data_IF_535809261085
#
_entry.id   IF_535809261085
#
_cell.length_a   1.000
_cell.length_b   1.000
_cell.length_c   1.000
_cell.angle_alpha   90.00
_cell.angle_beta   90.00
_cell.angle_gamma   90.00
#
_symmetry.space_group_name_H-M   'P 1'
#
loop_
_entity.id
_entity.type
_entity.pdbx_description
1 polymer ?
#
# COMPACT_ATOMS: atom_id res chain seq x y z
N UNK A 1 -4.28 -8.64 -1.33
CA UNK A 1 -5.42 -8.92 -1.90
C UNK A 1 -6.20 -9.42 -2.70
N UNK A 2 -5.39 -9.83 -3.75
CA UNK A 2 -6.14 -10.77 -5.10
C UNK A 2 -6.30 -12.27 -4.07
N UNK A 3 -4.95 -12.91 -3.55
CA UNK A 3 -4.84 -13.83 -3.05
C UNK A 3 -5.94 -14.31 -1.84
N UNK A 4 -6.45 -13.05 -1.32
CA UNK A 4 -7.32 -13.60 0.02
C UNK A 4 -8.54 -13.84 -0.83
N UNK A 5 -8.90 -12.81 -2.18
CA UNK A 5 -9.90 -13.04 -2.69
C UNK A 5 -10.64 -14.39 -3.45
N UNK A 6 -9.18 -14.81 -4.03
CA UNK A 6 -9.43 -16.75 -4.77
C UNK A 6 -9.66 -17.23 -3.32
N UNK A 7 -9.05 -17.10 -2.04
CA UNK A 7 -9.56 -17.64 -1.07
C UNK A 7 -11.06 -18.04 -0.31
N UNK A 8 -11.24 -16.65 -0.55
CA UNK A 8 -13.02 -16.30 0.08
C UNK A 8 -13.70 -17.19 -1.21
N UNK A 9 -13.15 -17.61 -1.95
CA UNK A 9 -13.93 -18.27 -3.56
C UNK A 9 -14.29 -19.73 -2.92
N UNK A 10 -13.57 -20.21 -2.51
CA UNK A 10 -13.45 -21.28 -2.05
C UNK A 10 -13.43 -22.09 -0.74
N UNK A 11 -13.42 -20.87 0.30
CA UNK A 11 -13.81 -21.30 1.62
C UNK A 11 -15.56 -21.65 1.68
N UNK A 12 -15.86 -22.80 2.70
CA UNK A 12 -17.14 -22.55 3.05
C UNK A 12 -17.97 -21.61 4.04
N UNK A 13 -18.60 -21.46 3.29
CA UNK A 13 -19.66 -20.21 3.68
C UNK A 13 -19.63 -19.69 5.15
N UNK A 14 -19.53 -20.65 5.79
CA UNK A 14 -19.63 -20.90 7.42
C UNK A 14 -18.44 -20.55 8.36
N UNK A 15 -17.56 -19.96 7.91
CA UNK A 15 -16.59 -20.00 8.27
C UNK A 15 -16.45 -17.91 7.87
N UNK A 16 -17.34 -17.70 7.47
CA UNK A 16 -16.88 -16.29 7.04
C UNK A 16 -18.47 -15.24 7.06
N UNK A 17 -19.38 -16.21 6.82
CA UNK A 17 -21.07 -15.52 7.54
C UNK A 17 -20.86 -14.79 8.47
N UNK A 18 -21.28 -13.74 8.76
CA UNK A 18 -21.53 -13.02 9.69
C UNK A 18 -20.21 -12.29 10.19
N UNK A 19 -18.99 -12.58 9.79
CA UNK A 19 -18.01 -12.36 10.38
C UNK A 19 -17.31 -10.73 9.77
N UNK A 20 -16.61 -10.05 10.61
CA UNK A 20 -15.87 -9.26 9.82
C UNK A 20 -14.09 -9.84 10.22
N UNK A 21 -13.51 -9.37 9.08
CA UNK A 21 -11.99 -9.75 9.73
C UNK A 21 -11.31 -8.76 8.69
N UNK A 22 -10.03 -7.98 9.99
CA UNK A 22 -9.20 -6.83 9.55
C UNK A 22 -8.19 -7.83 8.96
N UNK A 23 -7.56 -7.22 7.80
CA UNK A 23 -6.35 -7.58 6.32
C UNK A 23 -5.54 -6.58 6.36
N UNK A 24 -4.66 -6.60 6.94
CA UNK A 24 -3.15 -6.02 6.99
C UNK A 24 -1.83 -6.86 7.05
N UNK A 25 -0.66 -6.19 6.72
CA UNK A 25 0.50 -6.96 7.09
C UNK A 25 1.36 -6.72 8.05
N UNK A 26 1.72 -5.03 7.95
CA UNK A 26 2.82 -4.29 9.01
C UNK A 26 2.45 -3.37 9.65
N UNK A 27 2.11 -3.12 10.21
CA UNK A 27 2.27 -1.74 11.03
C UNK A 27 3.42 -0.58 10.88
N UNK A 28 3.25 0.29 10.84
CA UNK A 28 4.26 1.22 10.28
C UNK A 28 4.16 2.47 10.69
N UNK A 29 5.23 3.27 11.19
CA UNK A 29 5.27 4.90 11.33
C UNK A 29 5.65 5.54 10.44
N UNK A 30 5.21 6.84 10.18
CA UNK A 30 5.74 7.68 8.67
C UNK A 30 6.93 7.89 8.44
N UNK A 31 7.64 7.51 9.78
CA UNK A 31 9.55 7.53 9.39
C UNK A 31 9.95 6.52 8.69
N UNK A 32 9.43 4.84 9.83
CA UNK A 32 9.62 3.98 9.12
C UNK A 32 9.47 3.70 7.68
N UNK A 33 8.16 4.18 7.05
CA UNK A 33 8.01 4.13 6.21
C UNK A 33 8.83 4.56 5.19
N UNK A 34 9.43 6.25 5.39
CA UNK A 34 10.18 6.84 4.75
C UNK A 34 11.54 6.39 4.69
N UNK A 35 11.79 5.73 5.30
CA UNK A 35 13.40 4.64 5.73
C UNK A 35 13.25 4.08 4.70
N UNK A 36 12.40 3.14 4.64
CA UNK A 36 12.52 1.76 3.68
C UNK A 36 11.69 2.59 2.18
N UNK A 37 11.28 3.36 1.96
CA UNK A 37 11.00 3.62 0.78
C UNK A 37 12.15 4.37 0.41
N UNK A 38 13.35 4.98 1.36
CA UNK A 38 14.50 5.67 0.88
C UNK A 38 15.43 4.27 0.20
N UNK A 39 15.55 3.52 1.37
CA UNK A 39 16.85 2.49 1.39
C UNK A 39 16.50 2.09 -0.20
N UNK A 40 15.19 1.21 -0.59
CA UNK A 40 14.63 0.51 -1.29
C UNK A 40 15.00 1.83 -2.57
N UNK A 41 14.87 2.73 -2.69
CA UNK A 41 14.98 3.47 -4.29
C UNK A 41 16.17 3.74 -4.14
N UNK A 42 16.73 4.06 -3.18
CA UNK A 42 18.59 4.32 -3.53
C UNK A 42 19.24 3.34 -4.04
N UNK A 43 18.65 1.80 -3.30
CA UNK A 43 19.11 0.71 -4.46
C UNK A 43 18.73 0.20 -5.42
N UNK A 44 17.49 1.00 -5.88
CA UNK A 44 17.35 0.51 -7.32
C UNK A 44 17.77 2.33 -8.15
N UNK A 45 17.92 3.13 -7.70
CA UNK A 45 18.06 4.27 -8.69
C UNK A 45 19.64 4.44 -7.83
N UNK A 46 20.72 4.47 -8.93
CA UNK A 46 22.24 4.82 -8.27
C UNK A 46 21.94 6.22 -8.48
N UNK A 47 21.18 6.80 -9.40
CA UNK A 47 21.92 8.13 -10.25
C UNK A 47 21.44 9.15 -9.03
N UNK A 48 20.23 8.81 -8.48
CA UNK A 48 19.62 9.80 -7.36
C UNK A 48 19.96 9.81 -6.40
N UNK A 49 20.55 9.26 -5.66
CA UNK A 49 21.54 8.92 -4.29
C UNK A 49 22.33 10.46 -4.17
N UNK A 50 22.17 10.90 -2.75
CA UNK A 50 21.48 10.22 -1.70
C UNK A 50 20.31 10.63 -1.91
N UNK A 51 19.27 10.40 -1.32
CA UNK A 51 17.68 10.51 -0.96
C UNK A 51 18.11 11.68 0.58
N UNK A 52 17.44 12.47 0.84
CA UNK A 52 16.81 12.63 2.10
C UNK A 52 15.46 12.92 2.85
N UNK A 53 15.65 12.62 3.49
CA UNK A 53 13.96 12.53 4.25
C UNK A 53 14.19 13.92 4.88
N UNK A 54 13.03 14.48 4.87
CA UNK A 54 12.42 15.59 5.45
C UNK A 54 11.11 15.50 6.30
N UNK A 55 11.19 16.05 7.56
CA UNK A 55 9.95 15.92 8.74
C UNK A 55 9.05 17.63 8.57
N UNK A 56 8.01 17.59 8.24
CA UNK A 56 7.45 18.53 8.45
C UNK A 56 6.08 18.23 9.40
N UNK A 57 5.88 19.64 10.31
CA UNK A 57 4.48 19.39 11.04
C UNK A 57 3.20 18.74 10.67
N UNK A 58 2.52 18.12 11.34
CA UNK A 58 1.28 17.57 10.91
C UNK A 58 0.52 18.15 11.89
N UNK A 59 -0.90 18.44 11.16
CA UNK A 59 -2.12 18.65 12.35
C UNK A 59 -2.89 17.27 12.40
N UNK A 60 -2.62 16.44 11.68
CA UNK A 60 -3.11 15.18 11.57
C UNK A 60 -2.39 14.07 12.10
N UNK A 61 -2.40 13.97 13.58
CA UNK A 61 -1.53 12.46 14.47
C UNK A 61 -2.37 11.22 14.46
N UNK A 62 -3.14 11.08 13.51
CA UNK A 62 -3.91 9.81 13.84
C UNK A 62 -3.13 8.46 13.68
N UNK A 63 -3.08 7.89 14.24
CA UNK A 63 -2.01 6.69 14.14
C UNK A 63 -3.27 5.48 14.24
N UNK A 64 -2.84 4.59 13.66
CA UNK A 64 -4.05 3.44 13.52
C UNK A 64 -3.36 2.06 13.73
N UNK A 65 -3.78 1.32 14.39
CA UNK A 65 -3.24 -0.22 14.86
C UNK A 65 -4.34 -1.03 14.33
N UNK A 66 -3.62 -2.08 13.23
CA UNK A 66 -4.71 -3.00 12.80
C UNK A 66 -4.06 -4.18 13.00
N UNK A 67 -5.05 -5.31 13.75
CA UNK A 67 -4.27 -6.40 14.25
C UNK A 67 -5.10 -7.83 12.72
N UNK A 68 -4.49 -8.48 12.13
CA UNK A 68 -5.12 -9.41 11.33
C UNK A 68 -4.52 -10.78 11.89
N UNK A 69 -4.86 -11.02 13.21
CA UNK A 69 -4.78 -12.54 13.90
C UNK A 69 -6.14 -13.35 13.79
N UNK A 70 -7.25 -12.45 13.65
CA UNK A 70 -8.95 -13.18 13.24
C UNK A 70 -8.45 -13.94 12.55
N UNK A 71 -8.27 -12.93 11.30
CA UNK A 71 -8.05 -14.11 9.73
C UNK A 71 -6.91 -15.13 10.11
N UNK A 72 -6.02 -14.72 10.34
CA UNK A 72 -4.91 -16.05 10.94
C UNK A 72 -5.40 -16.99 11.26
N UNK A 73 -5.99 -17.32 12.42
CA UNK A 73 -6.79 -17.90 12.94
C UNK A 73 -7.57 -18.79 12.76
N UNK A 74 -8.52 -18.21 11.59
CA UNK A 74 -10.14 -18.28 11.14
C UNK A 74 -9.55 -18.95 9.68
N UNK A 75 -9.19 -18.16 8.83
CA UNK A 75 -8.69 -18.32 7.80
C UNK A 75 -7.52 -19.13 7.39
N UNK A 76 -6.63 -18.97 8.05
CA UNK A 76 -5.39 -19.36 7.93
C UNK A 76 -4.69 -18.29 6.74
N UNK A 77 -5.46 -17.39 6.72
CA UNK A 77 -4.47 -16.38 5.75
C UNK A 77 -3.66 -15.60 6.35
N UNK A 78 -2.78 -14.88 5.82
CA UNK A 78 -1.36 -14.06 5.96
C UNK A 78 -1.26 -13.61 4.71
N UNK A 79 -0.77 -12.26 5.08
CA UNK A 79 -0.16 -11.08 3.51
C UNK A 79 1.03 -12.17 3.48
N UNK A 80 1.42 -12.26 1.95
CA UNK A 80 2.92 -12.56 1.57
C UNK A 80 4.16 -11.44 1.57
N UNK A 81 3.35 -9.93 0.69
CA UNK A 81 4.01 -9.45 0.08
C UNK A 81 4.34 -7.85 1.44
N UNK A 82 5.39 -7.25 1.25
CA UNK A 82 6.21 -6.70 2.28
C UNK A 82 5.72 -5.21 1.45
N UNK A 83 6.06 -4.29 2.27
CA UNK A 83 5.91 -2.66 1.83
C UNK A 83 7.40 -2.61 1.19
N UNK A 84 8.43 -3.37 1.18
CA UNK A 84 9.67 -3.12 0.61
C UNK A 84 9.15 -3.81 -0.99
N UNK A 85 8.36 -4.67 -0.98
CA UNK A 85 8.09 -5.42 -2.28
C UNK A 85 7.36 -4.59 -3.38
N UNK A 86 6.48 -4.00 -1.99
CA UNK A 86 5.77 -2.91 -3.62
C UNK A 86 6.41 -1.49 -3.58
N UNK A 87 7.56 -1.34 -2.84
CA UNK A 87 8.34 0.22 -3.20
C UNK A 87 9.05 -0.44 -4.41
N UNK A 88 9.58 -1.71 -4.49
CA UNK A 88 10.57 -2.16 -5.58
C UNK A 88 9.64 -2.48 -6.72
N UNK A 89 8.28 -2.64 -6.45
CA UNK A 89 7.24 -3.05 -8.13
C UNK A 89 7.19 -1.76 -8.60
N UNK A 90 7.05 -0.63 -8.15
CA UNK A 90 6.81 0.59 -8.21
C UNK A 90 8.23 1.01 -9.14
N UNK A 91 9.63 0.93 -8.43
CA UNK A 91 10.44 1.18 -8.81
C UNK A 91 10.83 0.61 -10.50
N UNK A 92 10.21 -0.71 -10.93
CA UNK A 92 10.81 -1.19 -11.46
C UNK A 92 9.87 -0.83 -12.52
N UNK A 93 8.39 -0.17 -12.17
CA UNK A 93 6.97 -0.10 -13.04
C UNK A 93 7.90 1.43 -13.25
N UNK A 94 8.37 2.48 -13.12
CA UNK A 94 8.79 3.40 -13.49
C UNK A 94 10.18 3.46 -14.21
N UNK A 95 11.20 2.52 -14.25
CA UNK A 95 11.87 1.93 -14.93
C UNK A 95 11.54 1.47 -16.71
N UNK A 96 10.35 0.87 -16.58
CA UNK A 96 9.58 0.34 -17.35
C UNK A 96 8.59 1.11 -18.24
N UNK A 97 8.75 2.59 -17.60
CA UNK A 97 8.03 3.63 -18.64
C UNK A 97 6.15 3.25 -18.37
N UNK A 98 6.21 2.62 -17.31
CA UNK A 98 4.50 1.97 -17.33
C UNK A 98 3.65 3.46 -16.79
N UNK A 99 4.49 4.42 -15.96
CA UNK A 99 3.59 5.41 -15.24
C UNK A 99 4.03 6.95 -15.52
N UNK A 100 3.65 6.39 -17.30
CA UNK A 100 3.76 8.06 -17.83
C UNK A 100 3.04 9.16 -17.51
N UNK A 101 3.75 10.32 -17.22
CA UNK A 101 3.28 11.69 -16.48
C UNK A 101 2.22 11.13 -14.96
N UNK A 102 2.94 11.11 -14.36
CA UNK A 102 2.51 10.43 -12.74
C UNK A 102 1.98 11.77 -11.71
N UNK A 103 2.92 12.52 -12.50
CA UNK A 103 2.36 13.68 -11.47
C UNK A 103 1.73 14.76 -12.10
N UNK A 104 1.33 14.96 -13.32
CA UNK A 104 0.80 15.67 -13.91
C UNK A 104 -0.89 15.40 -14.06
N UNK A 105 -0.81 13.72 -14.71
CA UNK A 105 -2.22 13.35 -15.15
C UNK A 105 -2.83 13.00 -14.04
N UNK A 106 -4.31 13.87 -13.87
CA UNK A 106 -5.16 13.60 -12.77
C UNK A 106 -5.42 11.98 -12.41
N UNK A 107 -5.16 11.48 -13.47
CA UNK A 107 -5.51 10.02 -13.34
C UNK A 107 -5.39 9.31 -12.28
N UNK A 108 -4.18 9.64 -11.76
CA UNK A 108 -3.42 9.43 -10.55
C UNK A 108 -4.03 9.81 -9.25
N UNK A 109 -4.79 10.75 -9.63
CA UNK A 109 -5.25 11.87 -8.24
C UNK A 109 -6.61 11.57 -7.76
N UNK A 110 -7.19 11.13 -7.33
CA UNK A 110 -8.91 10.80 -7.09
C UNK A 110 -9.81 11.67 -6.75
N UNK A 111 -8.96 12.97 -5.50
CA UNK A 111 -9.86 13.68 -5.68
C UNK A 111 -10.11 15.25 -6.50
N UNK A 112 -8.98 15.50 -7.45
CA UNK A 112 -8.58 15.76 -8.40
C UNK A 112 -9.99 15.37 -9.78
N UNK A 113 -9.82 13.57 -9.62
CA UNK A 113 -10.71 13.47 -11.27
C UNK A 113 -12.06 13.70 -10.64
N UNK A 114 -12.11 13.04 -9.19
CA UNK A 114 -13.89 13.48 -8.90
C UNK A 114 -14.14 15.25 -9.14
N UNK A 115 -13.12 16.35 -9.00
CA UNK A 115 -13.48 17.40 -9.31
C UNK A 115 -13.47 17.54 -10.68
N UNK A 116 -13.42 17.45 -11.52
CA UNK A 116 -12.68 17.43 -13.15
C UNK A 116 -14.49 16.63 -13.51
N UNK A 117 -14.78 15.69 -12.99
CA UNK A 117 -16.03 14.64 -13.66
C UNK A 117 -17.29 15.82 -12.73
N UNK A 118 -18.05 16.07 -13.78
CA UNK A 118 -19.36 16.81 -13.18
C UNK A 118 -20.47 15.79 -12.94
N UNK A 119 -19.94 15.65 -11.56
CA UNK A 119 -21.17 14.69 -10.81
C UNK A 119 -22.45 15.80 -10.58
N UNK A 120 -23.08 15.68 -11.38
CA UNK A 120 -24.16 16.19 -11.41
C UNK A 120 -25.39 15.40 -10.52
#
# INVERSE_FOLDING_TARGET
>A
MCDLYELLFIIPSEKIQGETFNVGHQNFTIMELAQMVKKVVEQEFQDVTPINISTTASNDNRSYHISSEKIKKVLGFEAKRTVENAVRDLCHAFKAGKLKNSFENNWYYNVKQLQQSEVV
#
